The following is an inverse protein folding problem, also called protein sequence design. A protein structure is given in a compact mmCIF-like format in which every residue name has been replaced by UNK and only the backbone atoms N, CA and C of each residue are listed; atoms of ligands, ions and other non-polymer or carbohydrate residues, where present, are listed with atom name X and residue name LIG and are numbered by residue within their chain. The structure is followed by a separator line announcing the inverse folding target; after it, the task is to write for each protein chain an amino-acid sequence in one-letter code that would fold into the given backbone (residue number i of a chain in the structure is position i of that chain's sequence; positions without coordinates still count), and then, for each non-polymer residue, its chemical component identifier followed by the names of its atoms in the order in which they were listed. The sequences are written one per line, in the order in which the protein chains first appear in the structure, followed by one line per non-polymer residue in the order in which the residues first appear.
data_IF_307256579383
#
_entry.id   IF_307256579383
#
_cell.length_a   1.000
_cell.length_b   1.000
_cell.length_c   1.000
_cell.angle_alpha   90.00
_cell.angle_beta   90.00
_cell.angle_gamma   90.00
#
_symmetry.space_group_name_H-M   'P 1'
#
loop_
_entity.id
_entity.type
_entity.pdbx_description
1 polymer ?
#
# COMPACT_ATOMS: atom_id res chain seq x y z
N UNK A 1 4.67 -10.99 5.62
CA UNK A 1 4.08 -9.72 5.49
C UNK A 1 4.31 -8.40 6.36
N UNK A 2 4.90 -7.14 6.09
CA UNK A 2 5.01 -6.09 7.62
C UNK A 2 3.91 -5.19 6.81
N UNK A 3 3.53 -4.17 7.51
CA UNK A 3 2.76 -3.20 7.93
C UNK A 3 3.09 -2.50 8.37
N UNK A 4 3.74 -0.94 7.84
CA UNK A 4 4.38 -0.11 8.83
C UNK A 4 3.56 0.89 9.13
N UNK A 5 2.55 1.00 9.91
CA UNK A 5 1.95 2.64 10.16
C UNK A 5 1.78 2.55 11.66
N UNK A 6 1.37 3.86 12.51
CA UNK A 6 2.19 4.99 13.57
C UNK A 6 2.90 5.97 12.88
N UNK A 7 2.66 5.98 11.61
CA UNK A 7 3.85 6.99 10.79
C UNK A 7 3.31 8.55 10.59
N UNK A 8 4.45 9.63 10.88
CA UNK A 8 3.99 10.67 11.00
C UNK A 8 5.09 11.26 9.23
N UNK A 9 4.29 12.51 8.78
CA UNK A 9 5.18 13.27 7.47
C UNK A 9 6.41 14.15 8.40
N UNK A 10 6.73 14.23 9.32
CA UNK A 10 7.72 15.26 10.06
C UNK A 10 9.06 14.76 9.97
N UNK A 11 9.72 14.61 9.00
CA UNK A 11 11.19 14.11 9.61
C UNK A 11 12.24 13.88 10.92
N UNK A 12 11.42 15.43 11.57
CA UNK A 12 12.49 15.45 12.72
C UNK A 12 11.74 14.05 13.73
N UNK A 13 10.75 13.86 13.41
CA UNK A 13 10.26 11.97 14.19
C UNK A 13 10.40 11.35 13.67
N UNK A 14 11.63 11.33 12.93
CA UNK A 14 11.73 9.88 11.95
C UNK A 14 10.27 9.40 11.59
N UNK A 15 9.51 10.06 11.01
CA UNK A 15 8.50 9.71 10.07
C UNK A 15 7.73 8.82 11.13
N UNK A 16 8.18 8.61 12.56
CA UNK A 16 7.64 7.63 13.36
C UNK A 16 7.87 6.32 12.93
N UNK A 17 9.03 5.62 12.20
CA UNK A 17 9.93 4.56 12.44
C UNK A 17 11.05 4.76 13.04
N UNK A 18 11.25 3.27 13.59
CA UNK A 18 12.47 3.19 14.62
C UNK A 18 13.56 2.72 14.00
N UNK A 19 14.57 2.47 14.55
CA UNK A 19 15.70 1.80 13.73
C UNK A 19 15.56 0.35 13.56
N UNK A 20 15.13 0.06 14.65
CA UNK A 20 14.61 -1.78 15.29
C UNK A 20 13.77 -1.90 14.06
N UNK A 21 12.30 -1.62 14.29
CA UNK A 21 11.79 -1.68 12.91
C UNK A 21 12.39 -2.45 11.75
N UNK A 22 12.91 -0.92 11.10
CA UNK A 22 13.55 -1.14 9.76
C UNK A 22 15.09 -2.71 9.67
N UNK A 23 15.66 -2.33 10.82
CA UNK A 23 16.51 -3.90 10.96
C UNK A 23 15.77 -4.90 10.82
N UNK A 24 14.78 -5.32 11.35
CA UNK A 24 13.97 -6.24 11.91
C UNK A 24 13.47 -6.81 10.28
N UNK A 25 12.74 -5.88 9.34
CA UNK A 25 12.16 -5.93 8.43
C UNK A 25 13.03 -6.33 7.27
N UNK A 26 14.32 -6.03 7.21
CA UNK A 26 15.77 -6.08 6.29
C UNK A 26 16.18 -7.36 6.72
N UNK A 27 16.54 -7.56 7.99
CA UNK A 27 16.97 -9.09 8.65
C UNK A 27 16.05 -10.47 8.25
N UNK A 28 15.05 -9.93 8.13
CA UNK A 28 13.43 -10.78 7.88
C UNK A 28 13.77 -11.21 5.95
N UNK A 29 13.74 -10.00 5.36
CA UNK A 29 13.42 -9.96 3.63
C UNK A 29 14.91 -10.87 3.52
N UNK A 30 16.34 -10.33 3.98
CA UNK A 30 17.34 -11.80 3.37
C UNK A 30 17.01 -12.83 3.98
N UNK A 31 15.87 -13.58 4.60
CA UNK A 31 15.99 -14.57 4.46
C UNK A 31 14.71 -15.30 4.24
N UNK A 32 13.97 -14.42 3.95
CA UNK A 32 12.56 -14.96 3.73
C UNK A 32 11.83 -13.92 2.39
N UNK A 33 10.79 -14.63 1.59
CA UNK A 33 10.15 -13.70 0.63
C UNK A 33 8.90 -12.65 1.25
N UNK A 34 9.39 -11.64 1.91
CA UNK A 34 9.06 -10.47 2.26
C UNK A 34 8.55 -9.12 1.81
N UNK A 35 7.08 -9.05 2.30
CA UNK A 35 6.26 -8.14 1.28
C UNK A 35 5.99 -7.20 2.51
N UNK A 36 6.08 -5.88 2.47
CA UNK A 36 6.27 -4.23 3.23
C UNK A 36 5.01 -3.54 2.59
N UNK A 37 4.08 -3.34 3.10
CA UNK A 37 3.21 -2.11 3.18
C UNK A 37 3.41 -0.93 4.18
N UNK A 38 4.16 0.28 3.82
CA UNK A 38 4.04 1.60 4.28
C UNK A 38 2.97 2.49 4.33
N UNK A 39 2.56 2.89 5.04
CA UNK A 39 1.62 3.80 5.59
C UNK A 39 1.94 4.88 6.00
N UNK A 40 2.62 5.65 4.86
CA UNK A 40 3.63 6.68 5.08
C UNK A 40 3.87 7.43 3.69
N UNK A 41 5.08 8.61 4.41
CA UNK A 41 5.22 9.46 3.20
C UNK A 41 6.68 8.91 2.40
N UNK A 42 6.82 8.90 0.64
CA UNK A 42 7.63 8.90 0.20
C UNK A 42 9.00 9.73 0.80
N UNK A 43 8.90 9.92 1.46
CA UNK A 43 10.36 10.65 2.16
C UNK A 43 10.57 9.70 3.19
N UNK A 44 9.94 8.87 3.64
CA UNK A 44 10.38 8.27 4.78
C UNK A 44 10.84 6.95 4.05
N UNK A 45 10.07 6.26 2.87
CA UNK A 45 10.43 5.61 1.76
C UNK A 45 11.77 6.02 1.31
N UNK A 46 12.27 6.85 1.09
CA UNK A 46 13.61 7.30 0.31
C UNK A 46 14.61 7.37 1.92
N UNK A 47 14.01 7.61 2.52
CA UNK A 47 15.30 7.67 3.74
C UNK A 47 15.71 5.84 4.09
N UNK A 48 14.32 5.38 4.50
CA UNK A 48 14.57 3.75 5.28
C UNK A 48 14.37 2.82 4.09
N UNK A 49 14.09 3.10 2.85
CA UNK A 49 13.73 1.64 1.99
C UNK A 49 13.92 1.73 0.88
N UNK A 50 15.09 2.75 0.51
CA UNK A 50 15.77 3.19 -0.78
C UNK A 50 15.92 2.07 -1.92
N UNK A 51 16.34 0.87 -1.35
CA UNK A 51 16.36 -0.29 -2.45
C UNK A 51 15.10 -1.46 -2.04
N UNK A 52 14.36 -1.02 -2.74
CA UNK A 52 12.99 -1.86 -2.73
C UNK A 52 13.04 -2.56 -3.14
N UNK A 53 13.72 -3.31 -4.40
CA UNK A 53 14.35 -4.83 -4.38
C UNK A 53 14.29 -5.88 -3.53
N UNK A 54 15.34 -5.53 -2.07
CA UNK A 54 14.89 -6.11 -1.21
C UNK A 54 14.33 -6.88 -0.88
N UNK A 55 12.84 -6.69 -1.57
CA UNK A 55 11.41 -6.92 -0.53
C UNK A 55 11.21 -7.99 -2.30
N UNK A 56 10.13 -9.04 -1.56
CA UNK A 56 9.19 -9.43 -2.93
C UNK A 56 8.40 -8.99 -3.35
N UNK A 57 7.87 -7.59 -2.96
CA UNK A 57 7.12 -6.28 -3.07
C UNK A 57 6.80 -5.56 -2.36
N UNK A 58 7.13 -4.41 -2.37
CA UNK A 58 6.61 -3.21 -1.83
C UNK A 58 5.40 -1.76 -2.18
N UNK A 59 4.96 -1.83 -1.09
CA UNK A 59 3.67 -0.96 -1.17
C UNK A 59 3.56 0.14 -0.37
N UNK A 60 4.05 1.58 -1.01
CA UNK A 60 3.74 2.93 -0.32
C UNK A 60 2.11 3.12 -0.56
N UNK A 61 1.49 2.91 0.83
CA UNK A 61 0.05 3.63 0.86
C UNK A 61 -0.02 5.27 0.98
N UNK A 62 0.84 5.77 1.11
CA UNK A 62 0.54 7.16 1.79
C UNK A 62 0.27 7.26 2.91
N UNK A 63 -1.25 7.47 3.10
CA UNK A 63 -1.75 8.06 4.31
C UNK A 63 -1.81 6.95 5.46
N UNK A 64 -1.55 7.42 6.70
CA UNK A 64 -1.81 6.75 7.96
C UNK A 64 -3.34 7.11 8.87
N UNK A 65 -4.61 6.30 7.98
CA UNK A 65 -5.53 6.26 8.47
C UNK A 65 -6.40 4.92 8.20
N UNK A 66 -7.36 4.77 8.47
CA UNK A 66 -8.35 3.34 9.21
C UNK A 66 -8.89 3.23 7.15
N UNK A 67 -8.95 4.29 6.59
CA UNK A 67 -9.81 3.99 5.35
C UNK A 67 -8.45 3.18 3.87
N UNK A 68 -7.05 3.92 4.20
CA UNK A 68 -5.85 3.78 3.87
C UNK A 68 -5.61 2.25 3.71
N UNK A 69 -5.59 2.00 5.35
CA UNK A 69 -5.43 0.71 5.43
C UNK A 69 -6.10 -0.34 5.17
N UNK A 70 -7.49 0.66 5.28
CA UNK A 70 -8.53 -0.92 4.36
C UNK A 70 -8.33 -1.30 2.94
N UNK A 71 -8.36 -0.43 2.51
CA UNK A 71 -8.13 -0.07 0.78
C UNK A 71 -6.95 -1.06 0.31
N UNK A 72 -5.94 0.05 1.07
CA UNK A 72 -4.66 -1.21 0.78
C UNK A 72 -4.18 -2.64 0.95
N UNK A 73 -4.54 -3.60 2.11
CA UNK A 73 -5.45 -4.69 2.12
C UNK A 73 -6.24 -4.88 1.37
N UNK A 74 -7.24 -4.59 0.50
CA UNK A 74 -8.24 -5.29 -0.30
C UNK A 74 -7.21 -5.39 -1.70
N UNK A 75 -6.42 -4.04 -2.04
CA UNK A 75 -5.47 -4.00 -2.95
C UNK A 75 -3.86 -5.60 -3.17
N UNK A 76 -4.13 -5.54 -2.24
CA UNK A 76 -3.05 -6.53 -1.86
C UNK A 76 -3.78 -8.14 -1.94
N UNK A 77 -4.46 -8.16 -1.37
CA UNK A 77 -5.86 -9.18 -1.77
C UNK A 77 -6.60 -9.74 -3.32
N UNK A 78 -6.20 -8.61 -4.00
CA UNK A 78 -6.43 -8.52 -5.30
C UNK A 78 -8.00 -8.03 -5.72
N UNK A 79 -8.70 -8.01 -4.75
CA UNK A 79 -9.84 -7.27 -5.01
C UNK A 79 -9.83 -5.76 -5.68
N UNK A 80 -9.18 -5.32 -6.03
CA UNK A 80 -8.75 -4.42 -6.78
C UNK A 80 -7.09 -3.86 -7.14
N UNK A 81 -6.96 -4.09 -8.60
CA UNK A 81 -5.47 -3.75 -8.99
C UNK A 81 -4.51 -2.51 -8.24
N UNK A 82 -3.83 -2.08 -8.66
CA UNK A 82 -2.53 -1.14 -8.02
C UNK A 82 -2.62 -0.25 -9.85
N UNK A 83 -3.06 0.94 -9.33
CA UNK A 83 -2.47 2.22 -9.89
C UNK A 83 -1.49 2.99 -9.91
N UNK A 84 -1.04 3.36 -8.91
CA UNK A 84 -0.28 3.87 -8.19
C UNK A 84 1.06 4.53 -8.60
N UNK A 85 1.48 5.85 -8.72
CA UNK A 85 3.15 5.76 -9.31
C UNK A 85 3.27 6.65 -8.05
N UNK A 86 4.80 7.02 -8.24
CA UNK A 86 5.49 7.84 -7.29
C UNK A 86 5.76 9.33 -7.34
N UNK A 87 5.12 10.08 -6.66
CA UNK A 87 5.07 11.48 -7.21
C UNK A 87 6.41 12.23 -6.88
N UNK A 88 7.84 11.54 -6.13
CA UNK A 88 8.81 11.91 -6.35
C UNK A 88 10.22 10.48 -6.50
N UNK A 89 11.14 11.40 -6.80
CA UNK A 89 12.62 10.45 -7.42
C UNK A 89 13.09 9.54 -5.68
N UNK A 90 12.75 8.19 -5.50
CA UNK A 90 12.80 7.58 -4.91
C UNK A 90 14.51 7.00 -4.61
N UNK A 91 15.17 6.73 -5.72
CA UNK A 91 16.47 6.15 -6.23
C UNK A 91 15.98 6.31 -7.79
N UNK A 92 17.99 6.28 -8.05
CA UNK A 92 17.85 6.45 -9.17
C UNK A 92 17.24 5.15 -10.53
N UNK A 93 16.96 4.03 -9.81
CA UNK A 93 16.35 3.16 -9.96
C UNK A 93 14.37 3.31 -10.46
N UNK A 94 14.16 3.92 -8.86
CA UNK A 94 13.04 4.30 -8.93
C UNK A 94 12.66 5.74 -9.20
N UNK A 95 12.75 6.51 -10.32
CA UNK A 95 12.50 8.18 -10.41
C UNK A 95 10.86 8.34 -10.38
N UNK A 96 10.58 9.45 -10.42
CA UNK A 96 9.42 9.93 -10.34
C UNK A 96 8.04 9.58 -11.06
N UNK A 97 7.12 9.53 -10.90
CA UNK A 97 6.56 8.46 -12.02
C UNK A 97 6.25 7.58 -12.30
N UNK A 98 7.44 6.41 -11.50
CA UNK A 98 7.56 5.39 -11.38
C UNK A 98 6.25 4.80 -10.40
N UNK A 99 5.89 3.62 -11.44
CA UNK A 99 4.98 2.87 -10.16
C UNK A 99 4.61 1.50 -10.92
N UNK A 100 4.12 0.27 -10.41
CA UNK A 100 3.89 -1.39 -10.88
C UNK A 100 2.27 -1.06 -10.95
N UNK A 101 1.70 -1.46 -12.16
CA UNK A 101 0.28 -1.87 -12.25
C UNK A 101 0.07 -2.87 -12.19
N UNK A 102 -0.98 -3.65 -11.29
CA UNK A 102 -1.57 -4.87 -11.04
C UNK A 102 -3.40 -4.59 -11.67
N UNK A 103 -3.82 -5.81 -12.25
CA UNK A 103 -4.47 -6.17 -12.49
C UNK A 103 -5.27 -6.12 -11.46
N UNK A 104 -6.94 -6.21 -11.70
CA UNK A 104 -8.47 -7.35 -10.57
C UNK A 104 -8.17 -8.34 -10.58
N UNK A 105 -7.71 -9.37 -9.51
CA UNK A 105 -8.18 -10.46 -9.36
C UNK A 105 -9.48 -11.04 -9.52
N UNK A 106 -10.33 -10.14 -8.86
CA UNK A 106 -11.74 -10.74 -9.08
C UNK A 106 -12.26 -11.21 -7.62
N UNK A 107 -11.67 -10.77 -6.90
CA UNK A 107 -12.11 -11.63 -5.27
C UNK A 107 -13.37 -10.38 -4.99
N UNK A 108 -14.06 -10.84 -3.81
CA UNK A 108 -15.37 -10.08 -3.76
C UNK A 108 -14.56 -9.00 -2.81
N UNK A 109 -15.13 -7.50 -3.79
CA UNK A 109 -14.77 -6.15 -3.24
C UNK A 109 -15.82 -6.38 -2.21
N UNK A 110 -15.75 -6.24 -0.96
CA UNK A 110 -16.64 -5.87 0.51
C UNK A 110 -17.89 -5.22 -0.32
N UNK A 111 -18.59 -5.51 -0.56
CA UNK A 111 -20.11 -4.70 -1.23
C UNK A 111 -20.41 -3.42 -0.13
N UNK A 112 -20.47 -2.15 -0.68
CA UNK A 112 -21.37 -1.18 0.03
C UNK A 112 -22.50 -1.73 -0.27
N UNK A 113 -23.84 -1.77 0.39
CA UNK A 113 -24.48 -1.76 -0.06
C UNK A 113 -25.62 -0.93 -0.18
N UNK A 114 -25.13 0.37 -0.48
CA UNK A 114 -25.71 1.41 -0.15
C UNK A 114 -25.57 2.18 -1.89
N UNK A 115 -24.42 0.95 -2.45
CA UNK A 115 -24.07 1.95 -4.16
C UNK A 115 -24.68 0.96 -5.25
N UNK A 116 -25.38 -0.58 -4.29
CA UNK A 116 -26.71 -1.00 -5.24
C UNK A 116 -28.13 -0.45 -5.19
N UNK A 117 -28.09 0.50 -5.07
CA UNK A 117 -29.63 1.05 -6.08
C UNK A 117 -30.05 -0.39 -7.01
N UNK A 118 -30.46 -1.08 -6.56
CA UNK A 118 -31.33 -2.17 -6.59
C UNK A 118 -32.68 -0.95 -7.76
N UNK A 119 -32.60 -1.16 -8.41
CA UNK A 119 -33.37 -0.86 -10.01
C UNK A 119 -34.70 -1.00 -9.80
N UNK A 120 -35.43 -0.79 -8.61
CA UNK A 120 -36.97 -1.05 -8.36
C UNK A 120 -38.31 -1.03 -9.52
N UNK A 121 -37.54 -1.69 -10.78
CA UNK A 121 -38.02 -1.33 -11.64
C UNK A 121 -38.58 -2.77 -12.87
N UNK A 122 -37.72 -3.92 -11.98
CA UNK A 122 -38.77 -5.01 -12.40
C UNK A 122 -39.64 -6.12 -11.74
N UNK A 123 -40.35 -5.40 -10.82
CA UNK A 123 -41.68 -5.67 -9.39
C UNK A 123 -42.90 -5.29 -10.10
N UNK A 124 -43.48 -5.69 -11.25
CA UNK A 124 -44.69 -5.30 -11.38
C UNK A 124 -45.01 -5.94 -12.73
N UNK A 125 -45.27 -7.16 -13.32
CA UNK A 125 -45.75 -7.66 -14.34
C UNK A 125 -45.95 -9.23 -14.10
N UNK A 126 -46.88 -9.20 -12.81
CA UNK A 126 -47.55 -11.13 -13.36
C UNK A 126 -48.96 -11.14 -12.40
#
# INVERSE_FOLDING_TARGET
MFNIGGTTIFPQRSFGITASQVELINKTAQQNKTMVNLLGSPLAMQKYFNTPDDFAAFVLSHQDNSSTQKLSAEKIFGASGFMGVLPLKISEKYPASWGLQTQSLGFLKEGNPALEQVNGADLEKN
#
